data_IF_159118273475
#
_entry.id   IF_159118273475
#
_cell.length_a   1.000
_cell.length_b   1.000
_cell.length_c   1.000
_cell.angle_alpha   90.00
_cell.angle_beta   90.00
_cell.angle_gamma   90.00
#
_symmetry.space_group_name_H-M   'P 1'
#
loop_
_entity.id
_entity.type
_entity.pdbx_description
1 polymer ?
#
# COMPACT_ATOMS: atom_id res chain seq x y z
N UNK A 1 9.05 -10.27 0.02
CA UNK A 1 8.73 -10.79 1.44
C UNK A 1 7.60 -11.24 1.54
N UNK A 2 6.76 -9.31 1.42
CA UNK A 2 5.60 -9.07 1.90
C UNK A 2 4.30 -9.88 0.41
N UNK A 3 4.89 -9.58 -0.81
CA UNK A 3 4.36 -10.12 -2.22
C UNK A 3 4.48 -11.57 -1.89
N UNK A 4 5.48 -12.16 -1.91
CA UNK A 4 5.61 -13.69 -1.36
C UNK A 4 4.85 -14.31 -0.59
N UNK A 5 4.39 -13.63 0.96
CA UNK A 5 3.42 -14.04 1.31
C UNK A 5 2.03 -13.93 0.84
N UNK A 6 1.56 -12.71 0.46
CA UNK A 6 0.29 -13.08 0.38
C UNK A 6 0.08 -13.92 -1.08
N UNK A 7 0.99 -13.79 -2.28
CA UNK A 7 0.85 -14.62 -2.91
C UNK A 7 1.13 -16.69 -2.67
N UNK A 8 1.72 -16.94 -1.87
CA UNK A 8 1.30 -18.09 -1.37
C UNK A 8 0.31 -18.74 -0.71
N UNK A 9 -0.75 -17.55 -0.04
CA UNK A 9 -1.93 -18.02 0.72
C UNK A 9 -3.00 -17.65 -0.39
N UNK A 10 -3.42 -16.66 -0.96
CA UNK A 10 -4.37 -15.85 -1.80
C UNK A 10 -4.19 -16.13 -3.44
N UNK A 11 -2.66 -16.57 -4.06
CA UNK A 11 -2.44 -16.00 -5.30
C UNK A 11 -1.69 -15.11 -5.34
N UNK A 12 -1.53 -14.79 -7.18
CA UNK A 12 -0.91 -13.88 -7.19
C UNK A 12 -1.40 -12.39 -7.74
N UNK A 13 -0.82 -11.32 -7.28
CA UNK A 13 -1.29 -10.21 -7.14
C UNK A 13 -1.83 -9.64 -8.39
N UNK A 14 -2.34 -8.60 -8.97
CA UNK A 14 -2.64 -8.00 -9.93
C UNK A 14 -1.39 -7.48 -10.58
N UNK A 15 -1.00 -7.49 -12.04
CA UNK A 15 -0.11 -6.83 -12.72
C UNK A 15 -0.04 -5.36 -13.21
N UNK A 16 -1.29 -4.76 -12.63
CA UNK A 16 -1.56 -3.15 -12.12
C UNK A 16 -1.20 -2.70 -11.05
N UNK A 17 -0.10 -1.52 -11.10
CA UNK A 17 0.28 -1.33 -9.85
C UNK A 17 0.02 0.35 -9.70
N UNK A 18 -0.54 0.97 -10.69
CA UNK A 18 -1.01 2.15 -11.23
C UNK A 18 -2.48 2.35 -11.54
N UNK A 19 -3.57 1.85 -10.93
CA UNK A 19 -4.89 1.64 -11.22
C UNK A 19 -5.57 3.21 -11.60
N UNK A 20 -6.38 3.18 -12.54
CA UNK A 20 -6.76 4.21 -12.98
C UNK A 20 -7.66 5.27 -11.60
N UNK A 21 -7.67 5.15 -10.50
CA UNK A 21 -8.30 5.73 -9.34
C UNK A 21 -7.40 6.34 -9.09
N UNK A 22 -6.35 5.84 -8.70
CA UNK A 22 -5.39 6.60 -8.16
C UNK A 22 -4.95 7.98 -8.87
N UNK A 23 -5.55 8.13 -10.45
CA UNK A 23 -4.95 9.32 -10.62
C UNK A 23 -5.54 10.55 -10.40
N UNK A 24 -4.93 11.64 -10.10
CA UNK A 24 -5.25 13.26 -9.68
C UNK A 24 -4.91 13.86 -11.22
N UNK A 25 -5.86 15.81 -10.91
CA UNK A 25 -4.83 16.26 -11.36
C UNK A 25 -3.50 16.92 -11.65
N UNK A 26 -2.86 16.57 -10.16
CA UNK A 26 -1.22 16.59 -10.04
C UNK A 26 -0.83 15.14 -10.64
N UNK A 27 -1.52 14.00 -10.21
CA UNK A 27 -0.86 13.08 -10.87
C UNK A 27 -1.79 12.32 -12.05
N UNK A 28 -1.05 12.69 -12.96
CA UNK A 28 -2.06 11.90 -14.44
C UNK A 28 -1.53 10.96 -14.37
N UNK A 29 -0.62 10.12 -13.97
CA UNK A 29 -0.28 8.63 -14.32
C UNK A 29 -0.65 8.21 -12.57
N UNK A 30 -1.56 8.57 -12.39
CA UNK A 30 -1.86 8.07 -11.18
C UNK A 30 -0.56 7.68 -9.61
N UNK A 31 -0.52 7.43 -8.19
CA UNK A 31 0.08 6.75 -7.47
C UNK A 31 -0.27 5.28 -7.44
N UNK A 32 1.46 5.01 -7.15
CA UNK A 32 1.46 3.44 -7.37
C UNK A 32 1.53 2.67 -5.94
N UNK A 33 0.58 1.38 -5.67
CA UNK A 33 0.44 0.69 -5.27
C UNK A 33 1.44 -0.76 -5.37
N UNK A 34 2.07 -0.70 -3.71
CA UNK A 34 3.11 -2.04 -4.14
C UNK A 34 2.43 -3.16 -4.09
N UNK A 35 1.09 -3.67 -3.43
CA UNK A 35 0.67 -4.96 -4.07
C UNK A 35 -0.56 -4.75 -4.24
N UNK A 36 -1.20 -5.18 -5.22
CA UNK A 36 -2.64 -5.02 -5.41
C UNK A 36 -3.90 -5.87 -5.80
N UNK A 37 -5.01 -6.06 -5.08
CA UNK A 37 -5.29 -7.71 -5.05
C UNK A 37 -7.43 -6.79 -5.46
N UNK A 38 -7.35 -6.29 -6.71
CA UNK A 38 -8.59 -6.04 -7.43
C UNK A 38 -9.90 -6.71 -6.84
N UNK A 39 -9.84 -7.89 -7.16
CA UNK A 39 -10.46 -8.97 -7.10
C UNK A 39 -10.87 -9.19 -5.75
N UNK A 40 -10.01 -9.13 -4.86
CA UNK A 40 -10.46 -8.71 -3.05
C UNK A 40 -10.90 -7.56 -2.79
N UNK A 41 -11.05 -6.49 -3.53
CA UNK A 41 -11.01 -5.20 -2.88
C UNK A 41 -9.86 -4.71 -2.03
N UNK A 42 -8.41 -5.41 -2.17
CA UNK A 42 -7.44 -4.64 -1.11
C UNK A 42 -6.28 -4.14 -2.05
N UNK A 43 -5.40 -3.52 -1.31
CA UNK A 43 -4.36 -3.72 -1.46
C UNK A 43 -3.22 -3.35 0.12
N UNK A 44 -1.76 -3.63 -0.42
CA UNK A 44 -0.64 -3.10 0.91
C UNK A 44 0.07 -2.64 0.06
N UNK A 45 0.46 -1.49 1.09
CA UNK A 45 1.39 -0.74 1.35
C UNK A 45 2.82 -1.25 2.59
N UNK A 46 4.10 -1.45 2.02
CA UNK A 46 4.74 -1.36 3.03
C UNK A 46 6.03 -0.35 3.19
N UNK A 47 5.34 0.67 4.45
CA UNK A 47 5.71 1.02 5.13
C UNK A 47 7.00 1.32 5.92
N UNK A 48 8.06 1.32 5.51
CA UNK A 48 9.48 1.97 5.86
C UNK A 48 9.73 3.04 6.99
N UNK A 49 10.72 3.26 7.79
CA UNK A 49 11.22 4.30 8.25
C UNK A 49 10.95 5.41 7.57
N UNK A 50 11.27 5.79 6.37
CA UNK A 50 10.81 6.95 5.40
C UNK A 50 9.39 7.61 5.13
N UNK A 51 8.52 7.06 5.84
CA UNK A 51 6.93 6.96 6.14
C UNK A 51 6.64 7.72 7.14
N UNK A 52 7.65 8.16 8.60
CA UNK A 52 7.78 7.89 9.43
C UNK A 52 7.97 9.36 10.01
N UNK A 53 9.41 9.57 9.34
CA UNK A 53 10.49 10.50 9.98
C UNK A 53 11.05 11.09 8.52
N UNK A 54 11.37 12.25 8.71
CA UNK A 54 12.68 12.44 7.27
C UNK A 54 13.87 11.32 7.59
N UNK A 55 14.15 10.69 6.26
CA UNK A 55 15.81 9.98 6.50
C UNK A 55 16.38 10.55 5.31
N UNK A 56 17.76 11.29 5.78
CA UNK A 56 18.31 12.02 4.76
C UNK A 56 18.52 11.05 3.43
N UNK A 57 19.01 9.87 3.43
CA UNK A 57 19.13 8.84 2.34
C UNK A 57 18.08 8.46 1.19
N UNK A 58 16.47 8.60 1.85
CA UNK A 58 15.18 8.81 1.21
C UNK A 58 14.67 10.31 0.78
N UNK A 59 15.41 11.20 1.68
CA UNK A 59 14.47 12.28 0.94
C UNK A 59 16.12 13.40 1.37
N UNK A 60 15.46 14.20 -0.08
CA UNK A 60 16.79 14.83 -0.32
C UNK A 60 16.54 16.36 0.66
N UNK A 61 15.14 16.87 0.96
CA UNK A 61 15.27 17.96 1.71
C UNK A 61 13.36 17.45 2.48
N UNK A 62 13.44 18.37 3.40
CA UNK A 62 11.77 18.39 4.11
C UNK A 62 10.82 18.09 3.21
N UNK A 63 10.61 18.87 2.14
CA UNK A 63 9.63 18.93 1.32
C UNK A 63 9.29 17.46 0.61
N UNK A 64 10.60 16.76 0.12
CA UNK A 64 10.31 15.34 -0.41
C UNK A 64 9.69 14.48 0.65
N UNK A 65 9.75 14.59 1.93
CA UNK A 65 9.01 14.26 2.87
C UNK A 65 7.98 14.66 3.01
N UNK A 66 7.58 15.59 3.21
CA UNK A 66 6.00 16.09 3.27
C UNK A 66 5.16 15.63 1.82
N UNK A 67 5.75 15.83 0.53
CA UNK A 67 5.34 14.74 -0.53
C UNK A 67 5.12 13.41 -0.59
N UNK A 68 6.04 12.79 0.47
CA UNK A 68 5.42 11.35 0.73
C UNK A 68 4.61 11.31 1.27
N UNK A 69 4.16 12.11 2.40
CA UNK A 69 3.11 11.96 3.61
C UNK A 69 1.94 12.17 2.57
N UNK A 70 2.09 13.33 2.00
CA UNK A 70 0.80 13.76 1.20
C UNK A 70 0.08 12.82 -0.01
N UNK A 71 1.06 12.00 -0.37
CA UNK A 71 1.09 10.81 -1.20
C UNK A 71 0.15 9.92 -0.98
N UNK A 72 0.83 9.44 0.88
CA UNK A 72 0.55 8.31 1.56
C UNK A 72 -1.30 8.61 1.74
N UNK A 73 -1.64 9.83 2.28
CA UNK A 73 -2.66 10.52 2.49
C UNK A 73 -3.81 10.09 1.50
N UNK A 74 -2.99 10.89 0.10
CA UNK A 74 -3.84 10.47 -0.84
C UNK A 74 -3.87 9.69 -1.64
N UNK A 75 -2.99 8.06 -0.86
CA UNK A 75 -3.92 6.53 -1.21
C UNK A 75 -5.04 6.70 -0.65
N UNK A 76 -4.18 6.56 0.49
CA UNK A 76 -5.81 6.35 2.11
C UNK A 76 -7.27 6.81 1.05
N UNK A 77 -7.20 7.93 0.85
CA UNK A 77 -8.54 8.64 0.63
C UNK A 77 -9.28 7.82 -0.96
N UNK A 78 -7.95 7.59 -1.81
CA UNK A 78 -8.33 7.19 -3.03
C UNK A 78 -9.13 5.72 -2.97
N UNK A 79 -8.32 5.35 -2.26
CA UNK A 79 -8.58 3.66 -1.79
C UNK A 79 -9.91 3.20 -1.23
N UNK A 80 -9.73 4.26 0.10
CA UNK A 80 -11.31 4.35 0.58
C UNK A 80 -12.28 4.98 -0.34
N UNK A 81 -12.29 5.75 -1.30
CA UNK A 81 -13.36 6.42 -1.93
C UNK A 81 -13.88 5.23 -3.54
N UNK A 82 -13.01 4.31 -3.68
CA UNK A 82 -13.04 2.98 -4.35
C UNK A 82 -13.40 1.66 -4.19
N UNK A 83 -13.76 1.55 -2.33
CA UNK A 83 -14.04 0.90 -1.58
C UNK A 83 -12.73 -0.26 -1.67
N UNK A 84 -11.78 0.24 -1.92
CA UNK A 84 -10.20 -0.52 -1.60
C UNK A 84 -9.60 -0.14 0.04
N UNK A 85 -9.51 -1.93 0.40
CA UNK A 85 -8.85 -1.70 1.58
C UNK A 85 -7.90 -1.58 1.57
N UNK A 86 -6.85 -0.49 2.37
CA UNK A 86 -5.63 -0.15 2.07
C UNK A 86 -4.43 -0.88 3.60
N UNK A 87 -4.33 -2.03 3.68
CA UNK A 87 -3.49 -2.25 4.47
C UNK A 87 -1.87 -1.73 4.51
N UNK A 88 -1.89 -1.47 5.24
CA UNK A 88 -0.21 -0.06 5.37
C UNK A 88 0.77 -1.25 6.87
N UNK A 89 1.39 -2.30 6.13
CA UNK A 89 2.48 -3.29 6.68
C UNK A 89 3.37 -2.14 7.34
N UNK A 90 3.69 -2.04 8.47
CA UNK A 90 5.18 -1.16 8.56
C UNK A 90 6.59 -2.17 8.97
N UNK A 91 7.74 -1.15 9.10
CA UNK A 91 8.79 -1.89 8.99
C UNK A 91 8.96 -3.02 10.10
N UNK A 92 8.42 -2.52 11.54
CA UNK A 92 8.39 -3.19 12.98
C UNK A 92 7.47 -4.41 13.35
N UNK A 93 6.42 -4.55 12.12
CA UNK A 93 5.61 -5.63 11.88
C UNK A 93 6.52 -6.66 11.79
N UNK A 94 5.56 -8.06 12.00
CA UNK A 94 5.79 -9.29 11.16
C UNK A 94 5.06 -9.47 10.22
N UNK A 95 5.42 -9.21 9.17
CA UNK A 95 4.39 -9.74 7.91
C UNK A 95 3.56 -10.85 8.39
N UNK A 96 4.04 -12.03 8.37
CA UNK A 96 3.95 -13.59 8.83
C UNK A 96 2.87 -13.56 9.49
N UNK A 97 2.21 -12.83 10.25
CA UNK A 97 1.45 -12.84 11.34
C UNK A 97 0.15 -11.86 11.09
N UNK A 98 0.60 -10.20 10.68
CA UNK A 98 -0.16 -9.55 10.49
C UNK A 98 -1.17 -9.64 8.93
N UNK A 99 -0.11 -10.14 8.23
CA UNK A 99 -0.87 -10.08 6.53
C UNK A 99 -2.55 -11.38 6.96
N UNK A 100 -1.62 -12.70 7.30
CA UNK A 100 -2.62 -13.42 8.03
C UNK A 100 -3.93 -12.98 8.51
N UNK A 101 -3.85 -12.38 9.48
CA UNK A 101 -5.28 -11.43 10.41
C UNK A 101 -5.72 -10.60 9.69
N UNK A 102 -5.06 -9.93 8.80
CA UNK A 102 -6.26 -9.25 7.76
C UNK A 102 -6.66 -10.03 6.98
N UNK A 103 -5.91 -10.93 5.99
CA UNK A 103 -6.75 -11.83 5.52
C UNK A 103 -8.14 -12.59 5.78
N UNK A 104 -7.90 -12.68 7.26
CA UNK A 104 -8.86 -13.52 8.33
C UNK A 104 -10.18 -12.50 8.23
N UNK A 105 -9.71 -11.31 8.59
CA UNK A 105 -10.85 -10.39 8.59
C UNK A 105 -11.62 -9.91 7.97
N UNK A 106 -10.79 -10.19 6.69
CA UNK A 106 -11.18 -9.87 4.62
C UNK A 106 -12.19 -10.92 4.73
N UNK A 107 -12.47 -11.78 5.49
CA UNK A 107 -13.06 -13.40 5.20
C UNK A 107 -12.17 -14.07 4.15
N UNK A 108 -11.02 -14.22 3.61
CA UNK A 108 -10.37 -14.84 2.23
C UNK A 108 -9.94 -16.23 3.02
N UNK A 109 -9.57 -16.02 4.25
CA UNK A 109 -8.92 -17.54 4.44
C UNK A 109 -9.27 -17.64 5.90
N UNK A 110 -9.93 -19.02 6.48
CA UNK A 110 -10.08 -19.44 8.28
C UNK A 110 -9.28 -19.12 8.89
#
# INVERSE_FOLDING_TARGET
>A
MCREIVTKIIGPPSSIRRPDFLKTQEYLRGLELDIYYPQYGFAVEVQGKQHEQYVKHFHKNGEDFERQLMHDQLKRELCNKNWIVLIELWYYEEPHIVIPEYLKELELID
#
